data_IF_150600986052
#
_entry.id   IF_150600986052
#
_cell.length_a   1.000
_cell.length_b   1.000
_cell.length_c   1.000
_cell.angle_alpha   90.00
_cell.angle_beta   90.00
_cell.angle_gamma   90.00
#
_symmetry.space_group_name_H-M   'P 1'
#
loop_
_entity.id
_entity.type
_entity.pdbx_description
1 polymer ?
#
# COMPACT_ATOMS: atom_id res chain seq x y z
N UNK A 1 13.36 -14.03 -24.48
CA UNK A 1 11.99 -14.27 -23.77
C UNK A 1 12.01 -13.38 -22.56
N UNK A 2 10.73 -12.82 -22.24
CA UNK A 2 10.96 -12.25 -21.42
C UNK A 2 11.81 -11.38 -20.11
N UNK A 3 12.88 -12.79 -19.53
CA UNK A 3 14.10 -12.31 -18.79
C UNK A 3 15.16 -11.95 -19.59
N UNK A 4 15.49 -12.44 -20.73
CA UNK A 4 15.97 -12.17 -21.32
C UNK A 4 16.42 -10.41 -21.82
N UNK A 5 15.16 -10.24 -22.18
CA UNK A 5 15.05 -8.43 -22.78
C UNK A 5 15.60 -7.74 -21.08
N UNK A 6 14.55 -8.19 -19.99
CA UNK A 6 15.13 -8.00 -18.34
C UNK A 6 16.67 -7.61 -18.21
N UNK A 7 16.74 -8.89 -18.69
CA UNK A 7 18.20 -8.83 -18.27
C UNK A 7 19.43 -8.02 -19.18
N UNK A 8 19.08 -7.46 -20.52
CA UNK A 8 20.25 -6.40 -21.12
C UNK A 8 19.26 -5.17 -20.87
N UNK A 9 17.95 -4.68 -20.42
CA UNK A 9 17.95 -3.51 -19.38
C UNK A 9 18.40 -3.38 -18.29
N UNK A 10 18.24 -3.97 -17.49
CA UNK A 10 19.29 -4.10 -16.00
C UNK A 10 20.82 -4.05 -16.45
N UNK A 11 21.33 -4.51 -17.27
CA UNK A 11 23.05 -4.17 -17.62
C UNK A 11 23.10 -2.95 -18.35
N UNK A 12 22.36 -2.53 -19.20
CA UNK A 12 22.03 -1.18 -19.68
C UNK A 12 22.02 -0.03 -18.79
N UNK A 13 20.92 0.07 -17.62
CA UNK A 13 20.65 0.87 -16.87
C UNK A 13 21.97 0.82 -15.92
N UNK A 14 22.47 -0.39 -15.80
CA UNK A 14 23.62 -0.44 -14.39
C UNK A 14 24.86 0.10 -15.21
N UNK A 15 25.24 -0.18 -16.53
CA UNK A 15 26.63 0.56 -17.30
C UNK A 15 25.96 2.05 -17.24
N UNK A 16 24.95 2.63 -17.65
CA UNK A 16 24.57 4.36 -17.82
C UNK A 16 24.97 4.60 -16.60
N UNK A 17 25.11 4.21 -14.93
CA UNK A 17 25.19 4.78 -13.93
C UNK A 17 26.51 4.24 -13.13
N UNK A 18 27.45 3.40 -13.91
CA UNK A 18 28.65 2.91 -13.70
C UNK A 18 28.42 2.14 -12.43
N UNK A 19 27.15 1.43 -12.52
CA UNK A 19 27.10 0.46 -10.73
C UNK A 19 27.23 -0.77 -11.16
N UNK A 20 27.76 -1.53 -9.86
CA UNK A 20 27.29 -2.88 -10.25
C UNK A 20 26.24 -3.49 -9.16
N UNK A 21 25.62 -4.24 -9.95
CA UNK A 21 24.59 -5.11 -9.57
C UNK A 21 24.46 -6.32 -9.06
N UNK A 22 23.91 -6.80 -8.05
CA UNK A 22 23.27 -8.16 -8.13
C UNK A 22 21.84 -8.36 -8.56
N UNK A 23 21.56 -9.42 -9.20
CA UNK A 23 20.28 -9.71 -9.52
C UNK A 23 20.27 -11.14 -9.78
N UNK A 24 18.78 -11.69 -9.60
CA UNK A 24 18.65 -12.94 -9.76
C UNK A 24 16.98 -13.22 -10.30
N UNK A 25 16.87 -14.15 -11.01
CA UNK A 25 15.30 -14.29 -11.27
C UNK A 25 15.07 -15.87 -10.89
N UNK A 26 13.79 -15.58 -10.33
CA UNK A 26 13.57 -16.99 -9.51
C UNK A 26 11.76 -16.80 -9.91
N UNK A 27 11.30 -17.86 -10.47
CA UNK A 27 9.60 -18.13 -10.98
C UNK A 27 9.85 -16.83 -11.67
N UNK A 28 8.46 -16.55 -11.41
CA UNK A 28 8.07 -15.22 -12.08
C UNK A 28 8.45 -13.63 -11.18
N UNK A 29 9.48 -13.72 -10.91
CA UNK A 29 9.94 -12.84 -9.86
C UNK A 29 11.82 -12.25 -10.11
N UNK A 30 11.86 -11.13 -10.25
CA UNK A 30 13.38 -10.50 -10.01
C UNK A 30 13.45 -10.16 -8.66
N UNK A 31 14.74 -10.36 -8.09
CA UNK A 31 15.34 -9.40 -7.21
C UNK A 31 16.64 -8.92 -7.48
N UNK A 32 16.68 -7.48 -7.15
CA UNK A 32 17.70 -6.38 -7.22
C UNK A 32 18.08 -6.15 -6.35
N UNK A 33 19.59 -5.91 -6.30
CA UNK A 33 20.44 -5.06 -5.53
C UNK A 33 20.89 -4.03 -6.54
N UNK A 34 20.48 -2.87 -5.95
CA UNK A 34 21.04 -1.98 -6.41
C UNK A 34 21.89 -0.90 -5.48
N UNK A 35 23.16 -0.20 -5.42
CA UNK A 35 23.79 0.54 -4.96
C UNK A 35 23.08 1.81 -5.33
N UNK A 36 22.73 2.54 -3.99
CA UNK A 36 22.06 3.87 -4.22
C UNK A 36 22.93 4.70 -2.90
N UNK A 37 23.17 5.73 -2.88
CA UNK A 37 23.36 6.77 -2.19
C UNK A 37 22.45 7.55 -1.32
N UNK A 38 21.46 7.81 -1.90
CA UNK A 38 20.06 8.57 -1.32
C UNK A 38 18.71 8.13 -1.98
N UNK A 39 17.83 8.80 -1.53
CA UNK A 39 16.47 8.00 -1.84
C UNK A 39 16.06 8.79 -3.32
N UNK A 40 16.75 10.16 -3.67
CA UNK A 40 16.51 10.54 -4.84
C UNK A 40 17.43 9.77 -6.00
N UNK A 41 18.28 9.16 -5.64
CA UNK A 41 18.75 8.47 -6.70
C UNK A 41 17.75 6.86 -6.60
N UNK A 42 17.43 6.23 -5.78
CA UNK A 42 16.39 5.62 -5.31
C UNK A 42 15.29 5.28 -6.60
N UNK A 43 15.10 6.97 -6.18
CA UNK A 43 13.76 7.19 -7.06
C UNK A 43 14.07 7.10 -8.31
N UNK A 44 15.27 7.43 -9.03
CA UNK A 44 15.37 7.26 -10.16
C UNK A 44 15.75 5.73 -10.61
N UNK A 45 16.55 5.21 -9.78
CA UNK A 45 16.90 4.15 -10.39
C UNK A 45 15.45 2.65 -10.48
N UNK A 46 14.42 3.07 -9.50
CA UNK A 46 13.32 2.48 -9.73
C UNK A 46 12.47 2.93 -11.11
N UNK A 47 12.19 3.79 -11.66
CA UNK A 47 11.61 4.57 -12.49
C UNK A 47 12.30 3.44 -13.72
N UNK A 48 13.72 3.81 -14.08
CA UNK A 48 14.30 3.21 -14.93
C UNK A 48 14.18 1.67 -15.01
N UNK A 49 14.08 1.12 -13.87
CA UNK A 49 14.22 -0.31 -13.74
C UNK A 49 13.15 -0.54 -14.33
N UNK A 50 11.79 0.18 -13.96
CA UNK A 50 9.83 -0.27 -13.86
C UNK A 50 10.11 -0.32 -15.22
N UNK A 51 10.49 1.46 -16.18
CA UNK A 51 10.39 1.16 -17.73
C UNK A 51 11.21 0.01 -18.60
N UNK A 52 12.32 -0.04 -18.21
CA UNK A 52 12.67 -1.49 -18.48
C UNK A 52 12.23 -2.38 -18.49
N UNK A 53 11.73 -2.74 -17.67
CA UNK A 53 10.96 -3.98 -17.37
C UNK A 53 9.03 -4.30 -18.37
N UNK A 54 8.75 -2.99 -17.60
CA UNK A 54 7.56 -2.88 -19.01
C UNK A 54 8.23 -2.80 -20.48
N UNK A 55 9.30 -2.40 -20.88
CA UNK A 55 9.69 -2.72 -22.34
C UNK A 55 9.89 -3.67 -22.68
N UNK A 56 10.26 -5.02 -21.65
CA UNK A 56 10.56 -6.04 -21.53
C UNK A 56 9.40 -6.81 -22.21
N UNK A 57 8.47 -6.41 -21.25
CA UNK A 57 6.67 -7.23 -21.22
C UNK A 57 5.89 -6.89 -22.70
N UNK A 58 6.36 -5.62 -22.92
CA UNK A 58 5.85 -4.94 -24.38
C UNK A 58 6.19 -5.70 -25.82
N UNK A 59 7.25 -5.73 -26.26
CA UNK A 59 7.65 -6.17 -26.84
C UNK A 59 7.49 -7.92 -27.05
N UNK A 60 7.23 -8.55 -25.87
CA UNK A 60 6.38 -10.25 -26.11
C UNK A 60 4.89 -10.13 -25.90
N UNK A 61 4.63 -8.52 -26.09
CA UNK A 61 3.10 -8.54 -26.99
C UNK A 61 1.89 -8.91 -25.28
N UNK A 62 3.01 -9.23 -24.33
CA UNK A 62 1.69 -9.19 -22.84
C UNK A 62 1.30 -8.28 -22.41
N UNK A 63 0.06 -8.91 -21.99
CA UNK A 63 -0.64 -7.83 -20.75
C UNK A 63 -0.44 -8.02 -19.00
N UNK A 64 0.14 -8.50 -18.66
CA UNK A 64 0.94 -8.87 -17.49
C UNK A 64 1.16 -7.08 -17.06
N UNK A 65 1.56 -6.83 -16.13
CA UNK A 65 1.59 -5.72 -14.86
C UNK A 65 2.29 -6.20 -14.27
N UNK A 66 3.54 -5.72 -13.85
CA UNK A 66 4.44 -5.86 -12.61
C UNK A 66 4.24 -4.96 -11.67
N UNK A 67 4.67 -5.41 -10.52
CA UNK A 67 4.75 -4.92 -8.91
C UNK A 67 5.87 -4.62 -8.35
N UNK A 68 6.58 -3.75 -7.75
CA UNK A 68 7.80 -3.80 -7.38
C UNK A 68 7.83 -2.98 -5.75
N UNK A 69 8.54 -3.83 -5.12
CA UNK A 69 8.86 -3.34 -3.95
C UNK A 69 10.30 -3.17 -3.64
N UNK A 70 10.42 -2.15 -3.48
CA UNK A 70 11.59 -1.25 -2.59
C UNK A 70 11.80 -1.14 -1.20
N UNK A 71 12.98 -2.01 -1.08
CA UNK A 71 13.70 -1.48 -0.07
C UNK A 71 13.91 -0.43 0.68
N UNK A 72 14.72 -0.34 1.91
CA UNK A 72 15.53 0.58 2.75
C UNK A 72 17.01 0.76 2.00
N UNK A 73 17.61 1.95 1.99
CA UNK A 73 19.02 2.21 1.72
C UNK A 73 19.53 1.70 2.81
N UNK A 74 20.65 0.82 3.13
CA UNK A 74 21.37 -0.15 4.04
C UNK A 74 22.88 -0.54 3.69
N UNK A 75 23.96 -0.44 4.21
CA UNK A 75 25.35 -0.63 4.35
C UNK A 75 25.11 -1.86 4.89
N UNK A 76 26.59 -2.44 3.72
CA UNK A 76 27.21 -4.03 4.25
C UNK A 76 26.65 -4.84 3.70
N UNK A 77 27.07 -5.97 4.27
CA UNK A 77 26.45 -7.12 3.71
C UNK A 77 24.78 -7.41 4.42
N UNK A 78 24.69 -7.35 5.96
CA UNK A 78 23.65 -7.75 6.55
C UNK A 78 22.65 -6.61 5.93
N UNK A 79 22.82 -5.10 5.77
CA UNK A 79 21.91 -4.34 4.79
C UNK A 79 21.63 -4.81 3.62
N UNK A 80 22.25 -5.56 2.61
CA UNK A 80 20.92 -6.15 2.05
C UNK A 80 20.35 -7.17 1.95
N UNK A 81 20.64 -7.79 3.35
CA UNK A 81 19.24 -8.88 3.39
C UNK A 81 18.17 -8.23 4.99
N UNK A 82 18.81 -6.81 5.14
CA UNK A 82 17.17 -6.05 5.74
C UNK A 82 16.64 -5.60 4.52
N UNK A 83 17.42 -4.80 3.60
CA UNK A 83 16.69 -4.23 2.30
C UNK A 83 15.85 -5.17 1.17
N UNK A 84 16.41 -6.33 1.44
CA UNK A 84 15.55 -7.19 1.06
C UNK A 84 13.81 -8.34 1.44
N UNK A 85 14.65 -8.28 2.99
CA UNK A 85 13.47 -8.22 3.66
C UNK A 85 11.80 -7.21 3.69
N UNK A 86 12.86 -5.34 3.48
CA UNK A 86 12.06 -4.38 2.98
C UNK A 86 11.13 -4.65 2.07
N UNK A 87 12.07 -4.94 0.68
CA UNK A 87 11.22 -4.42 -0.50
C UNK A 87 10.31 -5.71 -0.71
N UNK A 88 10.71 -7.07 -0.12
CA UNK A 88 9.18 -7.92 -0.27
C UNK A 88 8.13 -7.81 0.53
N UNK A 89 8.62 -7.14 1.97
CA UNK A 89 7.44 -6.51 2.30
C UNK A 89 6.42 -5.00 1.85
N UNK A 90 7.49 -4.59 1.19
CA UNK A 90 6.91 -3.37 0.19
C UNK A 90 6.28 -4.40 -0.72
N UNK A 91 6.70 -5.11 -1.20
CA UNK A 91 5.41 -5.85 -2.37
C UNK A 91 4.86 -6.61 -2.20
N UNK A 92 4.59 -7.08 -1.46
CA UNK A 92 3.54 -7.50 -0.53
C UNK A 92 2.28 -7.04 0.48
N UNK A 93 2.72 -5.47 0.90
CA UNK A 93 1.61 -4.86 1.40
C UNK A 93 1.23 -4.15 0.12
N UNK A 94 2.35 -3.58 -0.93
CA UNK A 94 1.70 -2.44 -1.64
C UNK A 94 0.61 -2.78 -2.96
N UNK A 95 0.75 -4.82 -2.56
CA UNK A 95 -0.43 -5.32 -3.42
C UNK A 95 -1.89 -5.47 -2.90
N UNK A 96 -2.00 -5.66 -1.46
CA UNK A 96 -2.83 -5.61 -1.12
C UNK A 96 -3.68 -4.19 -0.94
N UNK A 97 -2.76 -3.07 -0.69
CA UNK A 97 -3.13 -1.45 -0.61
C UNK A 97 -3.73 -0.57 -2.32
N UNK A 98 -2.73 -1.17 -3.03
CA UNK A 98 -2.86 -0.41 -4.47
C UNK A 98 -3.45 -1.25 -5.59
N UNK A 99 -3.61 -2.62 -5.29
CA UNK A 99 -3.20 -3.27 -6.31
C UNK A 99 -2.01 -3.61 -6.94
N UNK A 100 -2.50 -5.03 -7.96
CA UNK A 100 -1.20 -5.01 -8.89
C UNK A 100 -0.47 -3.83 -10.05
N UNK A 101 0.48 -4.22 -10.57
CA UNK A 101 1.44 -3.32 -11.40
C UNK A 101 2.16 -1.66 -10.60
N UNK A 102 2.00 -1.28 -9.29
CA UNK A 102 2.58 -0.78 -8.38
C UNK A 102 3.87 -0.85 -7.86
N UNK A 103 4.63 0.03 -8.27
CA UNK A 103 5.45 -0.11 -6.92
C UNK A 103 5.29 0.78 -5.56
N UNK A 104 6.14 0.42 -4.88
CA UNK A 104 5.56 0.68 -3.36
C UNK A 104 7.40 0.32 -2.74
N UNK A 105 7.54 1.71 -2.38
CA UNK A 105 8.74 1.76 -1.49
C UNK A 105 8.38 1.58 0.35
N UNK A 106 9.59 0.84 0.84
CA UNK A 106 8.79 0.33 2.01
C UNK A 106 9.25 1.67 3.00
N UNK A 107 9.70 2.74 2.80
CA UNK A 107 9.32 4.20 3.56
C UNK A 107 8.35 4.57 3.57
N UNK A 108 7.85 4.29 2.45
CA UNK A 108 6.19 5.41 1.96
C UNK A 108 4.99 4.78 2.65
N UNK A 109 5.60 3.48 3.13
CA UNK A 109 4.33 2.54 3.75
C UNK A 109 3.37 3.02 5.46
N UNK A 110 4.48 3.91 5.93
CA UNK A 110 4.02 4.72 7.00
C UNK A 110 3.38 3.53 8.41
N UNK A 111 2.03 3.87 8.52
CA UNK A 111 1.78 2.58 9.54
C UNK A 111 1.55 1.12 8.77
N UNK A 112 1.01 0.95 8.06
CA UNK A 112 0.97 -0.15 7.34
C UNK A 112 2.25 -1.13 7.71
N UNK A 113 3.51 -0.82 8.20
CA UNK A 113 4.52 -1.44 8.61
C UNK A 113 4.25 -1.99 9.68
N UNK A 114 3.35 -1.43 11.03
CA UNK A 114 3.39 -1.83 11.81
C UNK A 114 2.17 -2.41 12.01
N UNK A 115 1.30 -2.29 11.38
CA UNK A 115 0.56 -2.99 10.87
C UNK A 115 0.62 -4.94 10.24
N UNK A 116 1.13 -4.76 9.24
CA UNK A 116 1.87 -6.23 8.70
C UNK A 116 2.74 -6.63 9.92
N UNK A 117 3.71 -6.01 10.46
CA UNK A 117 4.59 -6.78 11.74
C UNK A 117 3.40 -7.21 12.50
N UNK A 118 2.19 -6.54 13.53
CA UNK A 118 1.20 -7.38 13.41
C UNK A 118 -0.04 -8.18 12.87
N UNK A 119 0.73 -8.80 11.77
CA UNK A 119 -0.97 -9.43 11.17
C UNK A 119 -1.61 -11.00 12.05
N UNK A 120 -0.35 -11.14 12.14
CA UNK A 120 -0.74 -12.70 12.78
C UNK A 120 -1.37 -12.35 14.54
N UNK A 121 -1.47 -11.20 14.86
CA UNK A 121 -1.89 -11.29 16.30
C UNK A 121 -3.22 -11.53 16.06
N UNK A 122 -3.87 -12.15 16.77
CA UNK A 122 -5.58 -12.49 16.89
C UNK A 122 -5.75 -10.42 17.49
N UNK A 123 -5.40 -10.03 18.12
CA UNK A 123 -6.05 -9.10 18.79
C UNK A 123 -6.16 -8.37 17.67
N UNK A 124 -5.40 -7.79 16.74
CA UNK A 124 -5.36 -7.49 15.45
C UNK A 124 -7.03 -7.31 15.00
N UNK A 125 -7.75 -8.61 14.88
CA UNK A 125 -8.55 -9.46 13.94
C UNK A 125 -10.31 -8.29 15.21
N UNK A 126 -9.73 -8.63 16.16
CA UNK A 126 -11.18 -8.33 17.48
C UNK A 126 -10.57 -7.25 17.33
N UNK A 127 -9.87 -6.22 17.59
CA UNK A 127 -10.02 -4.49 17.64
C UNK A 127 -10.52 -4.30 16.03
N UNK A 128 -10.60 -4.95 15.06
CA UNK A 128 -10.97 -4.44 13.76
C UNK A 128 -12.63 -4.87 14.05
N UNK A 129 -12.68 -5.90 14.61
CA UNK A 129 -14.62 -6.06 14.80
C UNK A 129 -15.02 -5.92 15.81
N UNK A 130 -14.55 -5.18 16.64
CA UNK A 130 -14.67 -4.65 18.10
C UNK A 130 -15.03 -3.06 17.40
N UNK A 131 -14.30 -2.58 16.46
CA UNK A 131 -14.46 -1.15 15.92
C UNK A 131 -15.42 -0.63 14.81
N UNK A 132 -15.61 -2.24 13.89
CA UNK A 132 -16.22 -1.91 12.61
C UNK A 132 -17.29 -2.85 12.56
N UNK A 133 -17.09 -3.29 13.32
CA UNK A 133 -18.42 -4.95 12.92
C UNK A 133 -20.09 -4.79 12.99
N UNK A 134 -20.45 -3.64 13.93
CA UNK A 134 -21.11 -3.10 13.91
C UNK A 134 -21.90 -2.27 12.57
N UNK A 135 -20.94 -1.53 12.45
CA UNK A 135 -21.03 -1.00 10.67
C UNK A 135 -21.36 -1.85 9.71
N UNK A 136 -20.23 -2.57 9.90
CA UNK A 136 -20.36 -3.99 8.45
C UNK A 136 -21.27 -4.45 8.22
N UNK A 137 -21.85 -5.07 9.41
CA UNK A 137 -23.03 -5.72 9.86
C UNK A 137 -24.41 -4.83 9.23
N UNK A 138 -24.13 -3.36 9.42
CA UNK A 138 -25.17 -2.46 9.28
C UNK A 138 -25.16 -1.94 7.91
N UNK A 139 -24.46 -1.88 7.03
CA UNK A 139 -24.16 -1.61 5.88
C UNK A 139 -24.46 -2.80 4.79
N UNK A 140 -24.33 -4.41 5.38
CA UNK A 140 -24.61 -5.25 4.51
C UNK A 140 -26.26 -5.61 5.02
N UNK A 141 -26.76 -4.92 5.86
CA UNK A 141 -28.66 -5.23 5.71
C UNK A 141 -29.05 -3.93 5.13
N UNK A 142 -28.51 -2.97 5.01
CA UNK A 142 -29.09 -1.56 4.66
C UNK A 142 -28.76 -0.65 3.74
N UNK A 143 -27.26 -1.37 2.66
CA UNK A 143 -26.54 -0.68 2.06
C UNK A 143 -26.25 0.45 2.47
N UNK A 144 -26.03 1.18 3.46
CA UNK A 144 -26.39 2.50 4.03
C UNK A 144 -24.64 3.41 3.14
N UNK A 145 -23.16 2.63 2.76
CA UNK A 145 -22.08 2.77 2.79
C UNK A 145 -21.57 4.25 4.10
N UNK A 146 -21.62 3.23 4.98
CA UNK A 146 -21.57 3.97 6.19
C UNK A 146 -19.70 3.50 6.06
N UNK A 147 -19.23 2.65 6.39
CA UNK A 147 -17.32 2.21 6.00
C UNK A 147 -17.23 3.20 4.90
N UNK A 148 -17.78 2.85 3.81
CA UNK A 148 -17.55 3.94 2.70
C UNK A 148 -17.08 6.01 3.38
N UNK A 149 -18.33 6.53 3.86
CA UNK A 149 -18.50 7.50 4.21
C UNK A 149 -17.50 7.41 5.14
N UNK A 150 -16.82 6.51 6.66
CA UNK A 150 -15.70 7.10 7.30
C UNK A 150 -14.56 6.94 6.61
N UNK A 151 -13.92 6.60 5.77
CA UNK A 151 -12.69 6.34 4.44
C UNK A 151 -12.64 7.34 3.98
N UNK A 152 -14.03 8.34 3.61
CA UNK A 152 -13.75 8.72 2.94
C UNK A 152 -13.56 10.38 4.06
N UNK A 153 -14.27 10.71 4.99
CA UNK A 153 -14.25 11.05 5.79
C UNK A 153 -12.98 11.34 6.36
N UNK A 154 -12.05 9.96 6.83
CA UNK A 154 -10.66 10.37 7.87
C UNK A 154 -9.90 10.77 6.01
N UNK A 155 -10.11 10.32 4.53
CA UNK A 155 -9.57 11.02 3.49
C UNK A 155 -9.14 12.79 3.45
N UNK A 156 -10.38 12.83 3.96
CA UNK A 156 -10.68 14.36 3.75
C UNK A 156 -10.41 14.90 4.68
N UNK A 157 -9.61 14.49 5.57
CA UNK A 157 -8.89 14.87 7.36
C UNK A 157 -10.22 15.51 8.03
N UNK A 158 -11.09 14.83 8.49
CA UNK A 158 -12.53 14.70 9.01
C UNK A 158 -13.13 16.03 8.99
N UNK A 159 -12.95 16.63 7.41
CA UNK A 159 -14.16 17.75 6.35
C UNK A 159 -15.17 16.20 5.88
N UNK A 160 -16.11 16.95 6.43
CA UNK A 160 -17.57 16.50 5.49
C UNK A 160 -17.53 16.98 4.62
N UNK A 161 -17.30 18.66 4.09
CA UNK A 161 -17.66 19.00 2.78
C UNK A 161 -16.65 18.39 1.48
N UNK A 162 -15.47 18.28 2.19
CA UNK A 162 -14.56 17.35 0.92
C UNK A 162 -14.83 16.06 0.87
N UNK A 163 -15.31 15.02 1.85
CA UNK A 163 -15.82 13.82 2.22
C UNK A 163 -17.03 13.75 1.12
N UNK A 164 -17.51 14.56 1.31
CA UNK A 164 -18.47 14.62 0.17
C UNK A 164 -18.58 15.26 -1.29
N UNK A 165 -17.15 15.24 -1.18
CA UNK A 165 -16.69 15.81 -3.03
C UNK A 165 -15.96 14.37 -3.55
N UNK A 166 -15.55 13.53 -2.26
CA UNK A 166 -15.00 12.31 -3.02
C UNK A 166 -16.00 11.19 -2.92
N UNK A 167 -17.34 11.14 -2.25
CA UNK A 167 -18.28 10.39 -2.42
C UNK A 167 -19.24 10.67 -3.74
N UNK A 168 -19.05 11.80 -3.89
CA UNK A 168 -20.15 12.45 -4.91
C UNK A 168 -21.66 12.57 -4.23
N UNK A 169 -21.62 13.27 -3.18
CA UNK A 169 -22.90 13.06 -2.28
C UNK A 169 -23.39 14.65 -1.82
N UNK A 170 -24.16 14.90 -1.42
CA UNK A 170 -24.66 16.73 -0.64
C UNK A 170 -23.29 16.44 0.65
N UNK A 171 -22.83 17.34 0.93
CA UNK A 171 -22.71 17.22 2.54
C UNK A 171 -23.50 16.88 3.90
N UNK A 172 -25.34 17.28 3.55
CA UNK A 172 -25.65 16.64 4.19
C UNK A 172 -25.99 15.25 4.68
N UNK A 173 -25.53 14.23 3.67
CA UNK A 173 -25.67 12.94 3.50
C UNK A 173 -24.62 12.47 4.08
N UNK A 174 -23.46 12.96 4.26
CA UNK A 174 -22.46 12.61 5.04
C UNK A 174 -22.87 12.59 6.57
N UNK A 175 -23.18 14.27 6.98
CA UNK A 175 -23.55 14.57 8.31
C UNK A 175 -24.34 13.45 8.66
N UNK A 176 -25.56 13.05 8.06
CA UNK A 176 -26.58 11.95 8.36
C UNK A 176 -25.93 10.74 8.25
N UNK A 177 -24.94 9.89 7.50
CA UNK A 177 -24.36 9.22 7.63
C UNK A 177 -23.54 9.38 9.34
N UNK A 178 -22.62 10.38 9.44
CA UNK A 178 -21.64 10.58 10.43
C UNK A 178 -22.46 10.20 11.92
N UNK A 179 -23.58 11.08 11.74
CA UNK A 179 -24.69 10.79 13.26
C UNK A 179 -24.96 9.19 13.11
N UNK A 180 -25.61 8.48 12.04
CA UNK A 180 -26.16 6.92 12.06
C UNK A 180 -24.92 6.66 12.59
N UNK A 181 -23.46 6.50 12.07
CA UNK A 181 -22.65 5.83 12.90
C UNK A 181 -22.07 6.18 14.30
N UNK A 182 -22.55 7.07 14.77
CA UNK A 182 -22.36 7.64 16.50
C UNK A 182 -23.32 7.13 17.17
N UNK A 183 -25.16 7.41 16.22
CA UNK A 183 -25.85 6.30 16.79
C UNK A 183 -25.49 4.78 16.90
N UNK A 184 -25.12 3.80 15.91
CA UNK A 184 -25.03 2.52 16.27
C UNK A 184 -23.87 2.05 17.07
N UNK A 185 -22.88 2.62 16.77
CA UNK A 185 -21.47 2.64 17.80
C UNK A 185 -21.53 2.90 18.92
N UNK A 186 -22.20 4.07 19.15
CA UNK A 186 -21.93 4.50 20.73
C UNK A 186 -21.54 5.79 20.99
N UNK A 187 -20.26 5.95 19.98
CA UNK A 187 -18.84 6.87 19.97
C UNK A 187 -18.78 8.15 19.28
N UNK A 188 -18.33 8.77 20.37
CA UNK A 188 -18.08 10.10 19.88
C UNK A 188 -17.27 10.46 18.86
N UNK A 189 -17.72 11.05 17.48
CA UNK A 189 -16.78 11.48 16.40
C UNK A 189 -15.86 12.66 16.95
N UNK A 190 -16.14 13.08 17.86
CA UNK A 190 -15.67 14.23 18.43
C UNK A 190 -14.43 13.75 18.95
N UNK A 191 -14.09 12.87 19.83
CA UNK A 191 -13.17 13.06 20.33
C UNK A 191 -11.52 12.26 19.65
N UNK A 192 -10.57 12.81 19.96
CA UNK A 192 -9.74 12.07 19.33
C UNK A 192 -9.05 10.88 18.62
N UNK A 193 -9.22 10.48 20.33
CA UNK A 193 -9.11 9.08 20.78
C UNK A 193 -10.04 7.77 19.64
N UNK A 194 -11.34 8.08 19.65
CA UNK A 194 -12.00 7.35 19.02
C UNK A 194 -11.89 7.40 17.27
N UNK A 195 -11.51 8.82 16.18
CA UNK A 195 -11.04 8.94 15.65
C UNK A 195 -10.26 8.37 15.33
N UNK A 196 -8.91 7.96 16.08
CA UNK A 196 -8.03 7.53 15.79
C UNK A 196 -8.17 5.68 15.69
N UNK A 197 -9.05 5.22 17.08
CA UNK A 197 -9.21 4.10 17.25
C UNK A 197 -9.95 3.56 15.23
N UNK A 198 -10.98 4.66 14.94
CA UNK A 198 -11.79 4.16 13.83
C UNK A 198 -10.89 3.92 12.76
N UNK A 199 -10.22 5.17 12.53
CA UNK A 199 -8.97 5.31 11.49
C UNK A 199 -8.26 3.69 11.09
N UNK A 200 -7.90 3.52 12.60
CA UNK A 200 -6.69 2.55 12.12
C UNK A 200 -7.49 1.42 12.28
N UNK A 201 -8.37 0.77 12.75
CA UNK A 201 -9.49 -0.02 12.59
C UNK A 201 -9.80 -0.02 10.69
N UNK A 202 -10.35 1.00 10.29
CA UNK A 202 -10.01 0.82 8.56
C UNK A 202 -8.65 0.43 8.24
N UNK A 203 -7.34 1.07 8.06
CA UNK A 203 -6.51 0.31 8.09
C UNK A 203 -6.41 -0.94 8.25
N UNK A 204 -6.27 -0.95 9.15
CA UNK A 204 -6.50 -2.70 9.62
C UNK A 204 -7.10 -3.48 8.69
N UNK A 205 -8.40 -2.95 8.12
CA UNK A 205 -9.23 -3.51 7.41
C UNK A 205 -8.69 -3.62 6.24
N UNK A 206 -8.22 -2.85 5.59
CA UNK A 206 -7.70 -3.02 4.13
C UNK A 206 -7.01 -3.64 4.24
N UNK A 207 -5.72 -3.36 5.16
CA UNK A 207 -4.41 -4.00 4.97
C UNK A 207 -4.81 -5.77 5.49
N UNK A 208 -6.00 -6.35 5.81
CA UNK A 208 -6.35 -7.79 5.91
C UNK A 208 -7.38 -8.41 5.06
N UNK A 209 -7.73 -7.63 4.28
CA UNK A 209 -8.37 -7.49 2.62
C UNK A 209 -7.71 -8.01 1.91
N UNK A 210 -7.68 -9.63 1.69
CA UNK A 210 -7.05 -10.12 0.78
C UNK A 210 -8.33 -10.79 -0.84
#
# INVERSE_FOLDING_TARGET
GRWAALEEGLHRAARARNARILWRVRNASAEIVWPAEDDAEVAAIVREVRDELNNALAVNGSTEVVSMGVGRIRSGLDGIRQSHQDARQALTIGRRLYGPGKVTLFEKLGVYRLIYAAEHLPELVTFQEEALGPLIEYDRAHGAELIRTLEAFFTANCSPKEAASLLHVHRNTVLYRLDRIAEITGLDLNSSDIRLRLHLALHVRLALSA
#
